data_IF_317321904106
#
_entry.id   IF_317321904106
#
_cell.length_a   1.000
_cell.length_b   1.000
_cell.length_c   1.000
_cell.angle_alpha   90.00
_cell.angle_beta   90.00
_cell.angle_gamma   90.00
#
_symmetry.space_group_name_H-M   'P 1'
#
loop_
_entity.id
_entity.type
_entity.pdbx_description
1 polymer ?
#
# COMPACT_ATOMS: atom_id res chain seq x y z
N UNK A 1 -25.10 0.95 4.71
CA UNK A 1 -23.69 0.88 5.72
C UNK A 1 -24.15 2.22 7.01
N UNK A 2 -25.46 2.54 7.50
CA UNK A 2 -25.83 3.40 8.74
C UNK A 2 -26.54 2.73 9.61
N UNK A 3 -26.56 1.37 9.91
CA UNK A 3 -27.51 1.33 10.78
C UNK A 3 -26.63 0.68 11.92
N UNK A 4 -25.92 1.24 12.95
CA UNK A 4 -25.48 1.23 14.58
C UNK A 4 -25.24 2.72 15.23
N UNK A 5 -25.78 2.00 16.30
CA UNK A 5 -25.43 3.77 17.24
C UNK A 5 -24.63 4.81 17.03
N UNK A 6 -23.61 4.82 15.93
CA UNK A 6 -22.95 6.13 15.23
C UNK A 6 -23.21 6.16 14.17
N UNK A 7 -24.11 5.17 13.43
CA UNK A 7 -23.89 5.31 11.81
C UNK A 7 -22.54 4.69 10.82
N UNK A 8 -21.64 3.99 11.74
CA UNK A 8 -20.88 3.42 11.49
C UNK A 8 -20.90 2.19 10.47
N UNK A 9 -21.87 1.49 10.51
CA UNK A 9 -21.99 -0.12 9.86
C UNK A 9 -21.01 -1.15 10.56
N UNK A 10 -20.69 -0.56 11.97
CA UNK A 10 -19.49 -1.95 12.43
C UNK A 10 -20.81 -1.20 13.94
N UNK A 11 -21.17 -3.09 14.59
CA UNK A 11 -21.71 -3.14 15.89
C UNK A 11 -20.45 -3.50 16.90
N UNK A 12 -20.01 -2.36 18.02
CA UNK A 12 -18.68 -2.14 18.32
C UNK A 12 -19.14 -2.83 19.83
N UNK A 13 -20.40 -3.32 20.32
CA UNK A 13 -20.50 -3.71 21.89
C UNK A 13 -21.02 -5.19 21.28
N UNK A 14 -21.09 -5.88 19.73
CA UNK A 14 -21.13 -7.36 19.51
C UNK A 14 -19.85 -7.52 18.69
N UNK A 15 -18.81 -7.34 19.21
CA UNK A 15 -17.70 -8.13 18.67
C UNK A 15 -17.05 -7.54 17.17
N UNK A 16 -17.79 -6.23 17.14
CA UNK A 16 -17.65 -5.22 16.30
C UNK A 16 -17.77 -5.60 14.49
N UNK A 17 -18.81 -6.51 14.87
CA UNK A 17 -19.88 -6.86 13.30
C UNK A 17 -20.38 -6.35 12.06
N UNK A 18 -19.77 -6.21 11.26
CA UNK A 18 -19.72 -5.42 10.04
C UNK A 18 -20.69 -5.63 9.58
N UNK A 19 -21.59 -4.77 8.85
CA UNK A 19 -22.89 -4.74 8.06
C UNK A 19 -22.62 -4.41 7.13
N UNK A 20 -22.55 -5.10 5.55
CA UNK A 20 -22.87 -5.10 4.03
C UNK A 20 -23.75 -4.49 3.54
N UNK A 21 -23.70 -3.87 2.73
CA UNK A 21 -25.40 -3.68 1.95
C UNK A 21 -24.28 -3.12 0.38
N UNK A 22 -25.37 -3.33 -0.77
CA UNK A 22 -24.92 -3.47 -1.84
C UNK A 22 -25.24 -1.53 -2.09
N UNK A 23 -23.86 -1.02 -2.84
CA UNK A 23 -24.26 0.13 -2.96
C UNK A 23 -25.21 0.52 -3.98
N UNK A 24 -25.86 1.50 -3.61
CA UNK A 24 -27.33 2.18 -4.41
C UNK A 24 -27.15 2.34 -6.04
N UNK A 25 -27.54 1.44 -6.86
CA UNK A 25 -27.67 1.76 -8.10
C UNK A 25 -26.68 0.41 -8.88
N UNK A 26 -26.60 -0.41 -8.10
CA UNK A 26 -25.78 -2.10 -7.76
C UNK A 26 -26.52 -2.77 -8.00
N UNK A 27 -27.46 -3.16 -8.00
CA UNK A 27 -28.69 -4.05 -7.67
C UNK A 27 -29.16 -4.49 -9.34
N UNK A 28 -28.78 -4.15 -10.38
CA UNK A 28 -28.95 -4.72 -11.20
C UNK A 28 -27.93 -5.76 -11.93
N UNK A 29 -26.65 -5.26 -11.67
CA UNK A 29 -25.48 -6.06 -12.25
C UNK A 29 -25.53 -7.33 -11.06
N UNK A 30 -25.67 -7.12 -9.51
CA UNK A 30 -26.01 -8.48 -8.70
C UNK A 30 -26.96 -9.42 -9.42
N UNK A 31 -28.10 -8.72 -9.94
CA UNK A 31 -29.12 -9.97 -10.03
C UNK A 31 -28.47 -10.56 -11.62
N UNK A 32 -27.68 -9.84 -12.64
CA UNK A 32 -27.55 -10.42 -13.79
C UNK A 32 -26.10 -11.24 -13.52
N UNK A 33 -25.22 -10.89 -12.36
CA UNK A 33 -24.16 -12.14 -12.24
C UNK A 33 -24.62 -13.29 -11.29
N UNK A 34 -25.46 -12.88 -10.43
CA UNK A 34 -26.48 -14.14 -9.69
C UNK A 34 -27.19 -15.28 -10.80
N UNK A 35 -27.30 -14.77 -12.09
CA UNK A 35 -28.18 -15.40 -13.05
C UNK A 35 -26.99 -16.18 -13.67
N UNK A 36 -25.54 -15.58 -14.00
CA UNK A 36 -24.97 -16.59 -14.52
C UNK A 36 -24.00 -17.27 -13.56
N UNK A 37 -23.93 -16.98 -12.70
CA UNK A 37 -23.65 -18.04 -11.35
C UNK A 37 -24.33 -19.24 -11.12
N UNK A 38 -25.42 -18.95 -11.73
CA UNK A 38 -26.46 -20.19 -11.47
C UNK A 38 -26.77 -20.94 -13.06
N UNK A 39 -26.23 -20.58 -13.89
CA UNK A 39 -25.97 -21.13 -14.96
C UNK A 39 -24.81 -21.92 -15.08
N UNK A 40 -23.43 -21.39 -14.45
CA UNK A 40 -22.34 -21.78 -14.74
C UNK A 40 -22.21 -23.02 -14.26
N UNK A 41 -21.07 -23.76 -14.35
CA UNK A 41 -20.34 -25.45 -13.98
C UNK A 41 -19.78 -25.20 -13.00
N UNK A 42 -18.67 -24.14 -12.76
CA UNK A 42 -17.55 -23.82 -12.16
C UNK A 42 -17.24 -22.42 -12.01
N UNK A 43 -16.99 -22.05 -11.11
CA UNK A 43 -16.61 -20.25 -10.74
C UNK A 43 -15.74 -20.06 -10.52
N UNK A 44 -14.54 -19.16 -11.24
CA UNK A 44 -13.15 -19.14 -10.73
C UNK A 44 -13.56 -17.77 -10.51
N UNK A 45 -12.99 -17.40 -9.41
CA UNK A 45 -12.58 -16.26 -8.61
C UNK A 45 -10.87 -15.52 -8.65
N UNK A 46 -10.65 -14.74 -9.46
CA UNK A 46 -9.50 -14.76 -9.64
C UNK A 46 -9.20 -13.03 -9.71
N UNK A 47 -9.09 -12.41 -8.20
CA UNK A 47 -8.53 -11.23 -7.86
C UNK A 47 -6.85 -11.12 -7.54
N UNK A 48 -6.76 -9.93 -7.16
CA UNK A 48 -5.16 -10.30 -7.13
C UNK A 48 -4.92 -11.03 -6.04
N UNK A 49 -3.61 -11.13 -5.44
CA UNK A 49 -3.06 -12.41 -4.56
C UNK A 49 -3.28 -11.46 -2.86
N UNK A 50 -3.62 -10.34 -2.62
CA UNK A 50 -3.75 -9.89 -1.64
C UNK A 50 -4.66 -9.80 -0.75
N UNK A 51 -4.68 -9.28 0.29
CA UNK A 51 -5.88 -9.32 1.67
C UNK A 51 -7.05 -8.44 0.73
N UNK A 52 -6.71 -7.43 -0.14
CA UNK A 52 -7.71 -6.68 -0.83
C UNK A 52 -8.76 -7.39 -1.77
N UNK A 53 -7.72 -8.31 -2.82
CA UNK A 53 -8.27 -8.92 -3.37
C UNK A 53 -9.41 -10.69 -2.97
N UNK A 54 -8.27 -10.96 -1.68
CA UNK A 54 -9.39 -12.03 -1.20
C UNK A 54 -10.52 -11.51 -0.28
N UNK A 55 -10.52 -10.48 0.04
CA UNK A 55 -11.77 -9.82 0.72
C UNK A 55 -12.52 -9.65 -0.34
N UNK A 56 -12.60 -8.96 -1.74
CA UNK A 56 -13.36 -8.71 -3.22
C UNK A 56 -13.76 -10.61 -3.28
N UNK A 57 -13.17 -11.65 -3.56
CA UNK A 57 -13.73 -12.74 -3.58
C UNK A 57 -14.45 -13.55 -2.58
N UNK A 58 -14.28 -13.21 -1.41
CA UNK A 58 -15.49 -13.62 -0.51
C UNK A 58 -16.48 -12.38 -0.34
N UNK A 59 -16.13 -11.32 -0.49
CA UNK A 59 -17.88 -10.93 -0.81
C UNK A 59 -18.42 -11.34 -2.25
N UNK A 60 -17.66 -11.50 -3.03
CA UNK A 60 -18.84 -12.11 -4.28
C UNK A 60 -18.99 -13.12 -4.02
N UNK A 61 -18.57 -14.38 -3.55
CA UNK A 61 -19.22 -14.82 -2.54
C UNK A 61 -20.47 -15.45 -1.69
N UNK A 62 -19.86 -14.35 -1.13
CA UNK A 62 -21.35 -13.69 -0.22
C UNK A 62 -22.80 -13.45 -0.36
N UNK A 63 -22.45 -12.60 -1.57
CA UNK A 63 -23.25 -11.61 -2.02
C UNK A 63 -24.37 -12.18 -3.02
N UNK A 64 -23.69 -13.46 -3.90
CA UNK A 64 -24.15 -14.06 -5.27
C UNK A 64 -24.10 -15.67 -4.63
N UNK A 65 -24.19 -15.91 -3.11
CA UNK A 65 -24.32 -17.64 -2.64
C UNK A 65 -24.17 -18.13 -3.41
N UNK A 66 -22.51 -18.05 -3.92
CA UNK A 66 -21.89 -19.09 -4.03
C UNK A 66 -21.72 -20.40 -3.26
N UNK A 67 -22.25 -21.39 -3.39
CA UNK A 67 -21.77 -22.77 -2.33
C UNK A 67 -19.85 -22.95 -2.73
N UNK A 68 -19.77 -23.77 -1.18
CA UNK A 68 -18.34 -24.01 -1.18
C UNK A 68 -17.61 -25.19 -2.12
N UNK A 69 -18.70 -25.76 -2.67
CA UNK A 69 -18.41 -26.66 -3.78
C UNK A 69 -18.39 -26.34 -5.36
N UNK A 70 -18.73 -25.16 -4.98
CA UNK A 70 -18.87 -24.70 -7.01
C UNK A 70 -17.90 -23.92 -7.12
N UNK A 71 -17.11 -23.22 -6.56
CA UNK A 71 -15.77 -22.18 -6.43
C UNK A 71 -14.39 -22.96 -6.75
N UNK A 72 -13.33 -22.15 -7.01
CA UNK A 72 -12.40 -22.26 -7.08
C UNK A 72 -11.34 -20.71 -7.13
N UNK A 73 -10.19 -20.81 -6.14
CA UNK A 73 -9.56 -19.39 -6.13
C UNK A 73 -8.19 -19.46 -7.06
N UNK A 74 -8.46 -18.52 -7.59
CA UNK A 74 -7.01 -18.88 -8.34
C UNK A 74 -6.31 -17.25 -8.29
N UNK A 75 -4.94 -17.07 -8.15
CA UNK A 75 -3.98 -16.29 -7.91
C UNK A 75 -2.70 -16.21 -8.53
N UNK A 76 -2.55 -15.09 -9.43
CA UNK A 76 -1.58 -14.87 -9.76
C UNK A 76 -0.68 -13.64 -10.13
N UNK A 77 0.73 -13.32 -9.67
CA UNK A 77 1.61 -12.52 -9.58
C UNK A 77 1.77 -11.47 -11.01
N UNK A 78 1.80 -12.16 -11.73
CA UNK A 78 1.98 -11.47 -13.55
C UNK A 78 0.76 -12.48 -14.41
N UNK A 79 0.39 -11.06 -15.69
CA UNK A 79 -0.51 -11.74 -16.66
C UNK A 79 0.37 -12.54 -18.00
N UNK A 80 1.17 -13.17 -17.57
CA UNK A 80 1.45 -14.13 -18.87
C UNK A 80 0.70 -15.41 -18.84
N UNK A 81 1.10 -15.89 -19.81
CA UNK A 81 0.21 -17.22 -20.66
C UNK A 81 0.48 -18.38 -19.48
N UNK A 82 1.84 -18.56 -19.50
CA UNK A 82 2.46 -19.82 -18.36
C UNK A 82 2.01 -19.51 -16.79
N UNK A 83 2.17 -18.65 -16.42
CA UNK A 83 1.79 -18.48 -15.26
C UNK A 83 0.63 -18.30 -14.92
N UNK A 84 -0.40 -17.84 -15.63
CA UNK A 84 -1.65 -17.65 -15.81
C UNK A 84 -2.69 -19.33 -15.98
N UNK A 85 -1.65 -20.46 -16.81
CA UNK A 85 -2.22 -21.65 -16.68
C UNK A 85 -2.09 -22.49 -15.22
N UNK A 86 -0.82 -22.41 -14.91
CA UNK A 86 0.00 -23.36 -13.79
C UNK A 86 -0.88 -22.61 -12.64
N UNK A 87 -1.68 -21.18 -12.80
CA UNK A 87 -2.70 -21.15 -11.82
C UNK A 87 -4.00 -21.70 -11.47
N UNK A 88 -3.98 -21.63 -12.82
CA UNK A 88 -5.45 -22.77 -13.21
C UNK A 88 -5.51 -24.12 -12.85
N UNK A 89 -4.37 -24.37 -13.08
CA UNK A 89 -3.94 -25.95 -12.77
C UNK A 89 -3.71 -25.97 -11.12
N UNK A 90 -3.30 -25.08 -10.49
CA UNK A 90 -3.37 -25.06 -8.74
C UNK A 90 -4.42 -23.91 -7.99
N UNK A 91 -5.71 -24.58 -8.14
CA UNK A 91 -6.38 -23.85 -7.17
C UNK A 91 -6.63 -23.77 -6.09
N UNK A 92 -7.03 -22.89 -5.24
CA UNK A 92 -6.83 -23.05 -3.61
C UNK A 92 -8.73 -22.52 -3.11
N UNK A 93 -8.72 -22.77 -1.89
CA UNK A 93 -10.00 -22.00 -1.59
C UNK A 93 -9.68 -20.35 -0.91
N UNK A 94 -10.67 -19.80 -0.44
CA UNK A 94 -10.44 -18.42 0.26
C UNK A 94 -9.98 -18.71 1.35
N UNK A 95 -9.03 -17.75 1.78
CA UNK A 95 -8.25 -17.64 2.81
C UNK A 95 -8.37 -16.65 3.52
N UNK A 96 -9.56 -17.44 5.04
CA UNK A 96 -10.42 -16.35 5.64
C UNK A 96 -9.92 -15.51 6.32
N UNK A 97 -8.38 -15.97 6.60
CA UNK A 97 -7.18 -14.84 8.09
C UNK A 97 -6.98 -13.92 6.93
N UNK A 98 -7.04 -13.54 5.30
CA UNK A 98 -6.50 -12.48 4.68
C UNK A 98 -7.89 -11.71 4.76
N UNK A 99 -9.07 -12.32 4.58
CA UNK A 99 -10.37 -11.92 4.57
C UNK A 99 -10.78 -11.25 5.95
N UNK A 100 -10.46 -11.70 7.02
CA UNK A 100 -10.31 -10.99 8.16
C UNK A 100 -8.93 -10.18 8.49
N UNK A 101 -8.17 -10.34 8.11
CA UNK A 101 -7.15 -9.14 7.90
C UNK A 101 -7.81 -7.99 7.14
N UNK A 102 -8.15 -7.66 6.03
CA UNK A 102 -8.75 -6.77 5.38
C UNK A 102 -10.10 -6.40 6.33
N UNK A 103 -10.62 -7.30 6.61
CA UNK A 103 -12.26 -6.73 7.51
C UNK A 103 -11.62 -5.99 8.63
N UNK A 104 -10.63 -6.40 9.37
CA UNK A 104 -9.94 -5.95 10.66
C UNK A 104 -9.37 -4.53 10.73
N UNK A 105 -8.68 -4.34 9.51
CA UNK A 105 -7.92 -2.86 8.61
C UNK A 105 -9.59 -2.18 8.78
N UNK A 106 -10.39 -2.69 7.75
CA UNK A 106 -11.44 -1.43 7.17
C UNK A 106 -12.56 -0.88 8.39
N UNK A 107 -12.45 -1.76 9.06
CA UNK A 107 -13.52 -1.28 10.76
C UNK A 107 -12.56 -0.32 11.67
N UNK A 108 -10.87 -0.80 11.89
CA UNK A 108 -10.42 0.35 12.99
C UNK A 108 -9.98 1.58 11.92
N UNK A 109 -9.75 1.37 10.19
CA UNK A 109 -9.94 3.07 9.85
C UNK A 109 -11.49 3.24 9.92
N UNK A 110 -12.37 3.03 9.90
CA UNK A 110 -13.58 3.64 9.60
C UNK A 110 -13.84 3.85 11.05
N UNK A 111 -13.76 3.15 12.36
CA UNK A 111 -14.11 3.86 13.91
C UNK A 111 -13.11 4.84 13.97
N UNK A 112 -11.68 4.87 13.97
CA UNK A 112 -11.04 5.88 13.87
C UNK A 112 -10.94 7.35 13.52
N UNK A 113 -11.48 7.26 11.66
CA UNK A 113 -11.61 7.57 11.30
C UNK A 113 -12.60 8.91 11.27
N UNK A 114 -13.75 8.22 12.06
CA UNK A 114 -15.09 9.08 12.39
C UNK A 114 -14.79 9.48 13.65
N UNK A 115 -14.32 8.88 14.67
CA UNK A 115 -13.97 9.52 16.25
C UNK A 115 -12.95 10.70 15.80
N UNK A 116 -12.34 10.51 15.06
CA UNK A 116 -10.75 11.71 15.01
C UNK A 116 -11.32 12.95 14.64
N UNK A 117 -12.08 12.51 13.10
CA UNK A 117 -12.48 13.64 12.44
C UNK A 117 -13.59 14.68 13.13
N UNK A 118 -13.97 13.89 13.63
CA UNK A 118 -15.51 14.98 14.46
C UNK A 118 -14.52 15.39 15.70
N UNK A 119 -13.29 15.26 15.90
CA UNK A 119 -12.56 15.47 17.51
C UNK A 119 -11.68 16.66 16.90
N UNK A 120 -11.02 16.64 15.15
CA UNK A 120 -10.39 17.54 14.32
C UNK A 120 -11.32 18.67 14.56
N UNK A 121 -12.46 18.30 13.75
CA UNK A 121 -13.70 19.45 13.29
C UNK A 121 -13.97 20.05 14.37
N UNK A 122 -13.96 19.56 15.68
CA UNK A 122 -14.96 20.55 16.88
C UNK A 122 -13.64 21.45 17.33
N UNK A 123 -11.96 20.95 17.54
CA UNK A 123 -11.06 21.42 17.77
C UNK A 123 -10.12 22.37 17.29
N UNK A 124 -9.92 22.06 16.27
CA UNK A 124 -8.24 22.65 15.28
C UNK A 124 -9.76 23.39 14.42
N UNK A 125 -10.80 22.75 13.95
CA UNK A 125 -10.98 23.32 12.30
C UNK A 125 -10.70 22.31 11.22
N UNK A 126 -10.11 21.62 11.49
CA UNK A 126 -9.89 20.64 10.72
C UNK A 126 -11.07 19.57 10.06
N UNK A 127 -10.54 19.76 8.45
CA UNK A 127 -11.81 19.04 7.97
C UNK A 127 -11.77 17.26 8.28
N UNK A 128 -11.08 16.23 8.60
CA UNK A 128 -10.85 15.29 8.61
C UNK A 128 -9.09 14.60 9.51
N UNK A 129 -9.52 13.26 10.11
CA UNK A 129 -8.48 12.66 10.64
C UNK A 129 -8.47 11.00 10.43
N UNK A 130 -7.45 10.45 10.10
CA UNK A 130 -7.56 9.14 10.00
C UNK A 130 -5.93 8.67 10.09
N UNK A 131 -5.91 7.39 10.37
CA UNK A 131 -4.16 6.78 11.00
C UNK A 131 -3.80 7.07 9.30
N UNK A 132 -3.69 6.58 7.97
CA UNK A 132 -2.79 7.26 7.23
C UNK A 132 -2.31 8.54 6.92
N UNK A 133 -3.70 9.11 6.56
CA UNK A 133 -3.53 10.66 6.77
C UNK A 133 -2.48 11.09 7.76
N UNK A 134 -2.38 10.80 9.19
CA UNK A 134 -1.99 11.31 9.98
C UNK A 134 -0.07 10.52 9.49
N UNK A 135 0.04 9.68 9.62
CA UNK A 135 1.44 9.06 9.12
C UNK A 135 2.37 9.91 8.05
N UNK A 136 1.42 9.94 6.91
CA UNK A 136 1.69 10.23 5.74
C UNK A 136 1.95 12.30 6.10
N UNK A 137 1.33 12.90 6.89
CA UNK A 137 1.54 14.09 7.22
C UNK A 137 3.08 14.25 8.28
N UNK A 138 2.96 13.65 8.61
CA UNK A 138 4.13 13.40 9.87
C UNK A 138 5.73 13.38 8.85
N UNK A 139 5.56 12.34 8.40
CA UNK A 139 6.63 11.95 7.38
C UNK A 139 7.10 13.23 6.67
N UNK A 140 6.30 13.68 5.69
CA UNK A 140 6.21 15.06 5.03
C UNK A 140 6.76 16.35 5.82
N UNK A 141 6.40 16.39 6.92
CA UNK A 141 6.92 17.52 7.86
C UNK A 141 8.22 17.29 8.90
N UNK A 142 8.06 15.96 9.26
CA UNK A 142 9.79 15.85 9.85
C UNK A 142 10.91 15.38 8.43
N UNK A 143 10.61 15.08 7.00
CA UNK A 143 11.28 15.90 6.07
C UNK A 143 11.49 17.29 5.84
N UNK A 144 10.32 17.78 5.64
CA UNK A 144 10.76 19.64 5.64
C UNK A 144 11.65 19.95 6.60
N UNK A 145 11.39 19.59 8.34
CA UNK A 145 12.22 20.09 9.09
C UNK A 145 13.70 19.84 9.22
N UNK A 146 13.98 18.28 8.55
CA UNK A 146 15.58 17.88 8.26
C UNK A 146 15.85 18.82 6.95
N UNK A 147 15.47 19.31 6.39
CA UNK A 147 15.35 20.11 4.89
C UNK A 147 15.97 21.42 5.38
N UNK A 148 14.65 21.79 5.93
CA UNK A 148 15.12 23.56 7.09
C UNK A 148 16.59 23.78 7.51
N UNK A 149 16.49 22.21 8.09
CA UNK A 149 18.09 22.36 9.03
C UNK A 149 19.05 22.34 8.81
N UNK A 150 19.29 21.34 7.54
CA UNK A 150 19.98 20.91 6.45
C UNK A 150 21.18 22.74 6.25
N UNK A 151 22.11 22.15 6.91
CA UNK A 151 23.59 23.25 6.02
C UNK A 151 24.18 22.64 4.98
N UNK A 152 24.52 23.22 4.31
CA UNK A 152 25.54 23.11 3.05
C UNK A 152 26.82 22.40 3.56
N UNK A 153 27.45 21.92 3.21
CA UNK A 153 29.00 21.37 3.40
C UNK A 153 29.79 21.75 2.00
N UNK A 154 30.61 22.34 1.52
CA UNK A 154 31.69 22.44 0.71
C UNK A 154 32.42 21.26 0.33
N UNK A 155 32.25 20.83 -0.50
CA UNK A 155 33.50 19.30 -0.33
C UNK A 155 33.49 19.99 -2.48
N UNK A 156 34.94 19.11 -2.59
CA UNK A 156 35.43 18.90 -3.45
C UNK A 156 35.87 17.64 -4.08
N UNK A 157 35.80 17.20 -5.49
CA UNK A 157 36.30 16.00 -5.64
C UNK A 157 37.58 16.23 -7.14
N UNK A 158 38.19 15.32 -7.13
CA UNK A 158 39.49 15.00 -7.56
C UNK A 158 39.49 14.73 -8.56
N UNK A 159 39.20 14.53 -10.12
CA UNK A 159 38.89 13.65 -11.18
C UNK A 159 40.32 13.63 -12.25
N UNK A 160 40.73 12.45 -12.15
CA UNK A 160 41.33 11.69 -13.45
C UNK A 160 41.39 11.52 -14.67
N UNK A 161 41.41 12.46 -15.82
CA UNK A 161 41.03 12.06 -16.90
C UNK A 161 41.65 11.07 -18.14
N UNK A 162 41.54 10.33 -18.12
CA UNK A 162 42.83 9.34 -18.83
C UNK A 162 41.73 9.00 -20.61
N UNK A 163 42.80 8.75 -21.53
CA UNK A 163 41.85 8.61 -22.70
C UNK A 163 40.78 7.78 -22.96
N UNK A 164 40.69 6.47 -22.05
CA UNK A 164 40.01 5.49 -22.51
C UNK A 164 38.99 5.53 -21.19
N UNK A 165 39.08 6.18 -19.80
CA UNK A 165 38.39 5.77 -18.14
C UNK A 165 38.40 7.30 -17.73
N UNK A 166 37.74 7.36 -16.73
CA UNK A 166 38.09 8.70 -15.66
C UNK A 166 38.24 7.89 -14.20
N UNK A 167 39.05 8.24 -13.59
CA UNK A 167 39.42 8.05 -12.24
C UNK A 167 38.94 8.58 -11.22
N UNK A 168 38.45 8.89 -10.06
CA UNK A 168 38.37 9.67 -9.02
C UNK A 168 39.06 9.47 -7.74
N UNK A 169 39.87 10.49 -7.27
CA UNK A 169 40.79 10.09 -6.17
C UNK A 169 39.87 9.75 -4.72
N UNK A 170 39.96 9.01 -4.18
CA UNK A 170 39.64 8.67 -3.20
C UNK A 170 40.50 8.32 -2.00
N UNK A 171 41.81 8.53 -2.19
CA UNK A 171 42.57 8.19 -0.92
C UNK A 171 43.99 8.60 -1.39
N UNK A 172 44.56 9.73 -0.59
CA UNK A 172 45.50 10.29 -0.30
C UNK A 172 46.73 10.03 0.58
N UNK A 173 47.94 9.43 0.39
CA UNK A 173 48.42 8.55 1.38
C UNK A 173 47.83 7.74 2.11
N UNK A 174 47.18 6.54 1.50
CA UNK A 174 46.85 5.53 1.86
C UNK A 174 45.62 5.64 2.97
N UNK A 175 45.12 7.31 3.23
CA UNK A 175 43.61 7.89 3.85
C UNK A 175 43.01 8.00 2.98
N UNK A 176 41.40 7.87 3.12
CA UNK A 176 40.20 8.81 2.41
C UNK A 176 40.30 9.65 2.39
N UNK A 177 39.64 10.67 1.50
CA UNK A 177 39.94 11.90 1.90
C UNK A 177 38.81 12.13 1.72
N UNK A 178 38.65 13.38 2.86
CA UNK A 178 37.57 14.35 2.16
C UNK A 178 38.18 16.30 2.08
N UNK A 179 38.04 16.45 0.79
CA UNK A 179 38.70 18.05 0.11
C UNK A 179 37.16 19.01 0.70
N UNK A 180 37.52 19.42 1.73
CA UNK A 180 36.25 20.28 1.78
C UNK A 180 36.52 22.20 1.19
N UNK A 181 37.64 22.27 0.67
CA UNK A 181 37.65 23.66 -0.43
C UNK A 181 39.01 23.96 -1.75
N UNK A 182 38.57 24.64 -2.10
CA UNK A 182 39.39 24.92 -3.53
C UNK A 182 40.92 24.82 -2.96
N UNK A 183 41.39 25.80 -1.49
CA UNK A 183 42.65 25.20 -1.62
C UNK A 183 43.42 24.73 -1.28
N UNK A 184 42.21 23.65 -0.40
CA UNK A 184 43.04 22.26 -0.35
C UNK A 184 42.78 21.11 -1.49
N UNK A 185 42.25 21.22 -2.54
CA UNK A 185 42.02 20.82 -4.00
C UNK A 185 42.99 20.88 -4.62
N UNK A 186 43.57 22.81 -4.48
CA UNK A 186 44.33 23.00 -5.63
C UNK A 186 46.43 22.40 -4.76
N UNK A 187 46.15 22.07 -3.43
CA UNK A 187 47.56 21.87 -2.87
C UNK A 187 47.56 20.14 -3.38
N UNK A 188 46.32 19.37 -2.99
CA UNK A 188 46.75 18.13 -3.05
C UNK A 188 46.75 17.68 -4.76
N UNK A 189 46.45 19.01 -5.92
CA UNK A 189 46.63 18.52 -7.34
C UNK A 189 48.04 19.16 -7.56
N UNK A 190 48.41 19.92 -6.95
CA UNK A 190 50.06 20.13 -6.97
C UNK A 190 50.69 19.09 -6.54
N UNK A 191 50.59 18.42 -5.98
CA UNK A 191 51.29 17.33 -5.34
C UNK A 191 51.60 15.94 -5.93
N UNK A 192 50.10 16.15 -7.21
CA UNK A 192 50.17 14.67 -7.81
C UNK A 192 50.55 15.18 -9.45
N UNK A 193 50.93 16.34 -9.41
CA UNK A 193 51.79 16.54 -10.70
C UNK A 193 53.31 15.84 -10.28
#
# INVERSE_FOLDING_TARGET
>A
ATSGKFGLGVDVENDFKASYVPIKGKSALIKELKKEVKDADEIILSTDPDREGEAISWHLKETLNIKDDNYVRVTFNEITKDVVLNALDNPRKIDDNLVKSQETRRILDRIIGFRLSKLMQSKTGGKSAGRVQSVALKLIVDREREILAFVPEEYWTIEALFKDFSATLEKYKDKKITIKNETEANQILDSLK
#
